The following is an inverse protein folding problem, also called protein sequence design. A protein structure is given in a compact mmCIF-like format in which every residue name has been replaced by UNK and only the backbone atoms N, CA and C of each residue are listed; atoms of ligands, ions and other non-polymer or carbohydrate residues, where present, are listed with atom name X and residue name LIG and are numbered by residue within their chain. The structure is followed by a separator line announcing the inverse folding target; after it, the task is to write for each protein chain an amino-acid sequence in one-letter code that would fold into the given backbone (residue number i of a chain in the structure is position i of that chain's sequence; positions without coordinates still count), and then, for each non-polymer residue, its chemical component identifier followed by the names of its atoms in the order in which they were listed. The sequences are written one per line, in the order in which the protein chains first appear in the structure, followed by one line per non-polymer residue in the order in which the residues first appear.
data_IF_569629538554
#
_entry.id   IF_569629538554
#
_cell.length_a   1.000
_cell.length_b   1.000
_cell.length_c   1.000
_cell.angle_alpha   90.00
_cell.angle_beta   90.00
_cell.angle_gamma   90.00
#
_symmetry.space_group_name_H-M   'P 1'
#
loop_
_entity.id
_entity.type
_entity.pdbx_description
1 polymer ?
#
# COMPACT_ATOMS: atom_id res chain seq x y z
N UNK A 1 -8.16 -22.48 -21.52
CA UNK A 1 -7.32 -23.51 -20.20
C UNK A 1 -6.65 -22.61 -19.35
N UNK A 2 -7.03 -22.19 -18.02
CA UNK A 2 -6.13 -21.53 -17.16
C UNK A 2 -4.76 -20.81 -17.93
N UNK A 3 -4.76 -19.43 -17.38
CA UNK A 3 -4.11 -18.40 -18.05
C UNK A 3 -2.40 -18.47 -17.61
N UNK A 4 -1.19 -18.13 -17.59
CA UNK A 4 0.14 -18.50 -16.68
C UNK A 4 0.07 -17.31 -15.80
N UNK A 5 0.05 -17.31 -14.72
CA UNK A 5 0.31 -16.10 -13.47
C UNK A 5 1.10 -16.43 -12.78
N UNK A 6 1.95 -15.30 -12.13
CA UNK A 6 2.85 -15.67 -11.67
C UNK A 6 2.37 -14.70 -10.04
N UNK A 7 2.19 -15.56 -8.98
CA UNK A 7 2.21 -14.71 -7.68
C UNK A 7 3.16 -13.90 -6.87
N UNK A 8 4.18 -14.28 -7.55
CA UNK A 8 5.69 -13.70 -7.44
C UNK A 8 5.58 -11.48 -6.63
N UNK A 9 4.84 -11.14 -7.85
CA UNK A 9 5.13 -9.62 -8.04
C UNK A 9 3.40 -9.32 -7.30
N UNK A 10 2.28 -9.91 -6.64
CA UNK A 10 1.64 -9.48 -5.87
C UNK A 10 2.25 -8.87 -4.65
N UNK A 11 1.47 -7.76 -3.57
CA UNK A 11 1.97 -7.38 -2.28
C UNK A 11 1.31 -8.48 -1.53
N UNK A 12 1.75 -8.72 -0.36
CA UNK A 12 1.02 -9.54 0.87
C UNK A 12 -0.24 -9.63 0.94
N UNK A 13 -1.08 -8.46 0.78
CA UNK A 13 -2.75 -8.41 0.69
C UNK A 13 -2.70 -8.58 -0.44
N UNK A 14 -2.42 -8.40 -1.17
CA UNK A 14 -2.46 -8.47 -3.11
C UNK A 14 -2.88 -10.05 -3.28
N UNK A 15 -1.61 -10.61 -2.41
CA UNK A 15 -1.78 -12.32 -2.62
C UNK A 15 -2.50 -12.58 -1.49
N UNK A 16 -2.83 -12.66 -0.84
CA UNK A 16 -3.87 -13.07 0.54
C UNK A 16 -5.57 -13.13 -0.48
N UNK A 17 -5.58 -12.03 -0.85
CA UNK A 17 -6.49 -12.00 -1.80
C UNK A 17 -6.87 -12.41 -2.43
N UNK A 18 -6.43 -12.26 -3.57
CA UNK A 18 -6.20 -13.17 -4.72
C UNK A 18 -6.52 -15.12 -4.38
N UNK A 19 -5.41 -15.39 -3.29
CA UNK A 19 -5.45 -16.53 -2.95
C UNK A 19 -6.79 -17.31 -2.53
N UNK A 20 -7.78 -15.91 -1.54
CA UNK A 20 -8.84 -16.55 -1.23
C UNK A 20 -9.55 -16.58 -2.04
N UNK A 21 -10.02 -15.52 -3.11
CA UNK A 21 -10.46 -15.63 -4.49
C UNK A 21 -10.19 -16.94 -5.26
N UNK A 22 -8.94 -17.71 -5.50
CA UNK A 22 -8.60 -18.85 -6.01
C UNK A 22 -9.34 -20.59 -4.98
N UNK A 23 -9.65 -20.09 -3.83
CA UNK A 23 -10.19 -20.92 -2.68
C UNK A 23 -11.51 -21.09 -2.89
N UNK A 24 -12.29 -19.91 -3.28
CA UNK A 24 -13.67 -20.14 -3.26
C UNK A 24 -14.17 -20.14 -5.17
N UNK A 25 -13.12 -20.38 -5.85
CA UNK A 25 -13.67 -20.25 -7.39
C UNK A 25 -13.52 -22.60 -7.36
N UNK A 26 -12.45 -22.67 -6.56
CA UNK A 26 -12.02 -24.33 -6.22
C UNK A 26 -13.42 -25.02 -4.76
N UNK A 27 -14.23 -23.94 -4.77
CA UNK A 27 -15.02 -24.30 -3.53
C UNK A 27 -16.51 -25.10 -4.27
N UNK A 28 -16.07 -26.35 -5.00
CA UNK A 28 -17.16 -27.32 -5.67
C UNK A 28 -17.46 -28.40 -5.04
N UNK A 29 -18.49 -28.99 -5.53
CA UNK A 29 -18.59 -30.32 -4.80
C UNK A 29 -18.15 -31.60 -5.51
N UNK A 30 -17.79 -32.67 -5.31
CA UNK A 30 -17.29 -33.59 -5.96
C UNK A 30 -15.94 -33.78 -7.00
N UNK A 31 -15.03 -32.50 -6.44
CA UNK A 31 -13.77 -32.26 -7.13
C UNK A 31 -13.23 -33.86 -7.35
N UNK A 32 -12.11 -34.01 -8.09
CA UNK A 32 -11.27 -35.57 -7.84
C UNK A 32 -10.24 -34.97 -6.91
N UNK A 33 -10.42 -36.50 -6.40
CA UNK A 33 -9.29 -36.15 -4.70
C UNK A 33 -8.31 -35.55 -4.93
N UNK A 34 -7.21 -35.82 -6.32
CA UNK A 34 -5.83 -34.93 -6.06
C UNK A 34 -5.88 -33.52 -6.29
N UNK A 35 -6.87 -33.10 -7.27
CA UNK A 35 -7.47 -31.64 -7.04
C UNK A 35 -7.74 -31.29 -5.86
N UNK A 36 -8.61 -31.48 -4.91
CA UNK A 36 -9.28 -32.00 -3.11
C UNK A 36 -7.89 -31.26 -2.47
N UNK A 37 -7.09 -32.91 -2.43
CA UNK A 37 -5.68 -32.41 -2.43
C UNK A 37 -5.00 -31.26 -2.09
N UNK A 38 -4.57 -30.96 -3.92
CA UNK A 38 -3.57 -29.14 -4.18
C UNK A 38 -4.52 -28.52 -3.52
N UNK A 39 -5.94 -28.23 -3.71
CA UNK A 39 -7.01 -26.84 -2.91
C UNK A 39 -6.30 -26.68 -1.28
N UNK A 40 -6.61 -28.04 -0.55
CA UNK A 40 -5.75 -28.48 1.02
C UNK A 40 -4.67 -27.83 0.69
N UNK A 41 -4.05 -28.46 0.02
CA UNK A 41 -2.29 -27.84 0.11
C UNK A 41 -2.03 -26.30 -0.02
N UNK A 42 -2.84 -25.34 -0.95
CA UNK A 42 -2.66 -24.32 -1.32
C UNK A 42 -3.52 -23.93 0.46
N UNK A 43 -4.78 -24.07 0.83
CA UNK A 43 -5.18 -23.49 1.75
C UNK A 43 -4.50 -23.57 3.24
N UNK A 44 -3.45 -24.56 3.07
CA UNK A 44 -2.73 -24.86 4.16
C UNK A 44 -1.34 -23.34 4.43
N UNK A 45 -1.17 -23.56 3.43
CA UNK A 45 -0.25 -22.42 3.49
C UNK A 45 -0.41 -20.79 3.49
N UNK A 46 -2.04 -20.60 2.73
CA UNK A 46 -2.84 -19.39 2.93
C UNK A 46 -2.83 -19.11 4.28
N UNK A 47 -3.63 -19.99 4.93
CA UNK A 47 -3.55 -19.65 6.02
C UNK A 47 -2.30 -19.61 7.16
N UNK A 48 -1.41 -20.36 6.95
CA UNK A 48 -0.34 -19.82 8.11
C UNK A 48 -0.12 -18.16 7.50
N UNK A 49 0.26 -17.69 6.21
CA UNK A 49 0.88 -16.81 5.71
C UNK A 49 -0.29 -15.28 6.02
N UNK A 50 -1.57 -15.96 6.10
CA UNK A 50 -2.48 -15.11 6.63
C UNK A 50 -2.84 -14.89 8.25
N UNK A 51 -2.01 -15.79 8.84
CA UNK A 51 -1.70 -15.41 10.44
C UNK A 51 -0.54 -14.80 10.85
N UNK A 52 0.44 -14.85 10.38
CA UNK A 52 1.29 -14.25 9.99
C UNK A 52 1.16 -12.65 9.67
N UNK A 53 0.97 -12.81 8.68
CA UNK A 53 0.29 -11.38 8.55
C UNK A 53 -0.48 -10.24 9.55
N UNK A 54 -1.44 -10.83 9.91
CA UNK A 54 -2.06 -10.30 11.17
C UNK A 54 -1.11 -10.22 12.01
N UNK A 55 -0.13 -11.19 12.60
CA UNK A 55 0.80 -10.86 13.64
C UNK A 55 1.45 -9.82 13.51
N UNK A 56 1.95 -9.32 12.21
CA UNK A 56 3.10 -7.80 11.89
C UNK A 56 2.13 -7.21 11.57
N UNK A 57 0.87 -6.79 11.64
CA UNK A 57 -0.02 -5.64 10.83
C UNK A 57 -0.66 -4.82 12.40
N UNK A 58 -0.52 -6.51 13.37
CA UNK A 58 -1.06 -5.93 14.79
C UNK A 58 0.36 -5.87 15.86
N UNK A 59 1.28 -6.11 15.34
CA UNK A 59 2.28 -5.69 15.98
C UNK A 59 2.32 -4.23 16.83
N UNK A 60 2.46 -3.93 18.11
CA UNK A 60 2.79 -2.78 18.88
C UNK A 60 3.18 -1.82 17.90
N UNK A 61 4.65 -1.95 17.19
CA UNK A 61 5.42 -0.94 16.53
C UNK A 61 4.06 -0.54 14.90
N UNK A 62 3.64 -1.51 14.62
CA UNK A 62 2.58 -1.35 13.43
C UNK A 62 1.40 -0.92 14.37
N UNK A 63 0.84 -0.87 15.25
CA UNK A 63 0.01 0.02 15.92
C UNK A 63 0.30 1.75 16.03
N UNK A 64 1.51 1.76 16.92
CA UNK A 64 2.29 2.66 16.92
C UNK A 64 2.45 4.16 15.68
N UNK A 65 3.13 3.15 15.02
CA UNK A 65 3.34 4.09 13.37
C UNK A 65 1.72 4.37 13.06
N UNK A 66 1.15 3.83 13.15
CA UNK A 66 -0.75 4.53 12.46
C UNK A 66 -0.98 5.35 13.21
N UNK A 67 -0.81 5.63 14.59
CA UNK A 67 -1.05 6.43 15.29
C UNK A 67 -0.43 7.76 14.83
N UNK A 68 0.82 7.80 15.01
CA UNK A 68 1.78 9.19 14.46
C UNK A 68 1.35 9.59 13.29
N UNK A 69 0.86 8.28 12.37
CA UNK A 69 0.78 9.02 11.04
C UNK A 69 -0.65 9.77 11.18
N UNK A 70 -1.66 9.29 11.48
CA UNK A 70 -2.69 9.75 11.67
C UNK A 70 -2.83 10.85 12.53
N UNK A 71 -1.49 11.29 13.35
CA UNK A 71 -1.34 12.39 14.03
C UNK A 71 -0.88 13.52 12.87
N UNK A 72 0.07 12.99 12.28
CA UNK A 72 0.68 13.66 11.19
C UNK A 72 -0.08 14.50 10.35
N UNK A 73 -1.06 13.20 9.45
CA UNK A 73 -2.38 13.70 8.95
C UNK A 73 -3.03 15.13 9.80
N UNK A 74 -3.51 15.08 11.07
CA UNK A 74 -4.20 16.06 11.31
C UNK A 74 -3.07 17.36 11.63
N UNK A 75 -2.22 17.55 11.81
CA UNK A 75 -1.38 18.72 12.44
C UNK A 75 -1.04 19.04 11.21
N UNK A 76 -0.42 18.38 9.78
CA UNK A 76 -0.46 18.81 8.53
C UNK A 76 -1.82 19.53 7.92
N UNK A 77 -2.77 18.85 7.88
CA UNK A 77 -4.43 19.41 7.66
C UNK A 77 -4.81 20.72 8.34
N UNK A 78 -4.48 20.29 9.71
CA UNK A 78 -4.74 21.84 10.82
C UNK A 78 -3.90 22.98 10.50
N UNK A 79 -2.81 22.51 10.04
CA UNK A 79 -1.71 24.00 9.83
C UNK A 79 -2.24 24.56 8.06
N UNK A 80 -2.35 23.58 7.19
CA UNK A 80 -2.80 24.18 5.83
C UNK A 80 -4.19 24.92 6.16
N UNK A 81 -4.87 24.34 7.01
CA UNK A 81 -6.39 25.31 7.60
C UNK A 81 -6.20 26.19 7.97
N UNK A 82 -5.07 26.50 8.84
CA UNK A 82 -4.65 27.52 9.39
C UNK A 82 -4.26 29.02 8.70
N UNK A 83 -3.40 28.32 7.82
CA UNK A 83 -2.88 29.52 6.86
C UNK A 83 -4.02 29.89 5.79
N UNK A 84 -4.66 29.32 5.48
CA UNK A 84 -5.81 29.52 4.39
C UNK A 84 -6.86 30.46 5.07
N UNK A 85 -7.21 30.28 6.23
CA UNK A 85 -7.99 30.67 7.36
C UNK A 85 -7.21 32.40 7.68
N UNK A 86 -6.05 32.66 7.33
CA UNK A 86 -5.51 33.69 7.68
C UNK A 86 -5.67 34.56 6.34
N UNK A 87 -5.85 34.41 5.22
CA UNK A 87 -5.66 34.69 3.63
C UNK A 87 -7.13 35.84 3.87
N UNK A 88 -8.35 35.68 4.79
CA UNK A 88 -9.18 36.63 5.09
C UNK A 88 -9.11 37.48 6.28
N UNK A 89 -7.76 37.39 7.03
CA UNK A 89 -7.87 38.04 8.46
C UNK A 89 -7.83 39.80 8.08
N UNK A 90 -8.87 40.34 8.73
CA UNK A 90 -8.68 41.84 8.48
C UNK A 90 -7.19 42.61 8.93
N UNK A 91 -6.49 41.77 9.75
CA UNK A 91 -5.05 42.96 9.40
C UNK A 91 -4.05 42.26 8.68
N UNK A 92 -3.50 43.40 7.71
CA UNK A 92 -2.99 43.11 5.95
C UNK A 92 -2.33 42.21 5.91
N UNK A 93 -1.29 42.19 7.47
CA UNK A 93 0.27 41.45 7.48
C UNK A 93 -0.01 40.04 7.62
N UNK A 94 -1.21 39.91 8.30
CA UNK A 94 -1.46 38.34 8.84
C UNK A 94 -2.45 37.57 7.82
N UNK A 95 -2.86 38.81 7.00
CA UNK A 95 -3.74 38.07 5.14
C UNK A 95 -2.51 37.99 4.34
N UNK A 96 -1.90 38.72 4.50
CA UNK A 96 -0.23 38.28 3.58
C UNK A 96 0.31 37.40 4.06
N UNK A 97 0.72 36.92 5.28
CA UNK A 97 0.93 35.61 6.23
C UNK A 97 0.48 34.96 5.90
N UNK A 98 -0.73 35.18 5.68
CA UNK A 98 -1.54 33.86 5.47
C UNK A 98 -2.02 33.04 3.84
N UNK A 99 -1.50 34.05 2.82
CA UNK A 99 -1.43 34.23 1.77
C UNK A 99 -0.01 33.29 1.12
N UNK A 100 0.84 33.96 1.75
CA UNK A 100 2.46 33.21 0.96
C UNK A 100 2.37 31.74 1.69
N UNK A 101 1.85 31.43 3.23
CA UNK A 101 1.90 29.98 3.54
C UNK A 101 0.84 29.41 2.83
N UNK A 102 -0.27 29.50 2.83
CA UNK A 102 -0.98 28.85 2.13
C UNK A 102 -0.91 28.76 0.54
N UNK A 103 -0.13 29.56 -0.52
CA UNK A 103 0.26 29.43 -1.81
C UNK A 103 1.58 28.45 -1.76
N UNK A 104 2.04 28.21 -0.60
CA UNK A 104 3.27 27.40 -0.41
C UNK A 104 2.82 25.88 0.03
N UNK A 105 1.85 26.23 0.46
CA UNK A 105 0.54 24.58 0.66
C UNK A 105 0.52 24.01 -0.33
N UNK A 106 0.16 24.90 -1.37
CA UNK A 106 -0.85 24.75 -2.71
C UNK A 106 0.14 23.75 -3.54
N UNK A 107 1.65 24.60 -3.79
CA UNK A 107 2.52 24.10 -4.36
C UNK A 107 3.11 21.98 -4.28
N UNK A 108 2.40 21.44 -3.02
CA UNK A 108 2.30 20.34 -2.55
C UNK A 108 0.83 19.76 -3.34
N UNK A 109 -0.13 20.05 -3.64
CA UNK A 109 -1.17 19.95 -3.82
C UNK A 109 -2.24 19.92 -2.80
N UNK A 110 -3.50 18.93 -2.95
CA UNK A 110 -4.29 19.54 -1.74
C UNK A 110 -4.40 18.68 -0.73
N UNK A 111 -5.02 18.99 0.24
CA UNK A 111 -4.88 18.25 1.72
C UNK A 111 -4.72 16.76 1.43
N UNK A 112 -6.12 16.51 0.58
CA UNK A 112 -6.85 15.40 0.89
C UNK A 112 -5.65 13.97 -0.60
N UNK A 113 -4.48 15.01 -1.04
CA UNK A 113 -3.84 14.42 -2.10
C UNK A 113 -2.73 14.10 -0.85
N UNK A 114 -2.08 15.31 -0.17
CA UNK A 114 -1.33 14.74 0.22
C UNK A 114 -1.53 13.34 1.81
N UNK A 115 -2.14 13.62 2.29
CA UNK A 115 -2.68 13.26 3.39
C UNK A 115 -3.53 11.31 3.01
N UNK A 116 -3.23 11.05 1.57
CA UNK A 116 -3.82 9.96 1.08
C UNK A 116 -3.18 9.57 0.10
N UNK A 117 -1.80 9.76 -0.47
CA UNK A 117 -0.69 8.83 -1.25
C UNK A 117 -0.13 8.22 -0.07
N UNK A 118 1.48 7.32 -1.09
CA UNK A 118 1.90 6.43 -0.04
C UNK A 118 2.46 7.13 1.00
N UNK A 119 2.74 6.28 2.36
CA UNK A 119 4.05 6.84 3.19
C UNK A 119 5.10 7.26 2.84
N UNK A 120 5.94 7.06 2.05
CA UNK A 120 7.06 7.00 1.52
C UNK A 120 6.59 8.89 0.51
N UNK A 121 5.75 8.26 -0.04
CA UNK A 121 5.62 10.06 -1.29
C UNK A 121 5.27 11.19 -0.05
N UNK A 122 4.26 11.04 0.87
CA UNK A 122 3.88 12.06 2.12
C UNK A 122 5.16 12.23 3.01
N UNK A 123 5.89 11.12 3.11
CA UNK A 123 7.42 11.31 3.80
C UNK A 123 8.29 12.19 3.09
N UNK A 124 8.62 12.28 1.78
CA UNK A 124 9.31 13.48 0.97
C UNK A 124 8.42 14.89 0.86
N UNK A 125 6.73 14.73 0.54
CA UNK A 125 6.42 16.31 0.92
C UNK A 125 6.66 16.57 1.88
N UNK A 126 6.40 15.88 3.04
CA UNK A 126 6.30 16.85 4.26
C UNK A 126 7.96 16.90 4.91
N UNK A 127 8.91 16.28 4.39
CA UNK A 127 10.20 17.29 4.60
C UNK A 127 10.67 17.79 3.90
N UNK A 128 9.97 18.12 2.26
CA UNK A 128 10.24 19.18 1.77
C UNK A 128 9.79 20.56 1.94
N UNK A 129 8.60 20.54 2.47
CA UNK A 129 7.52 21.47 3.26
C UNK A 129 8.41 22.25 3.84
N UNK A 130 8.85 20.98 5.27
CA UNK A 130 9.00 21.67 6.67
C UNK A 130 10.67 22.08 6.47
N UNK A 131 11.45 21.55 6.05
CA UNK A 131 12.40 22.21 4.84
C UNK A 131 12.20 24.06 4.34
N UNK A 132 11.48 23.97 3.70
CA UNK A 132 10.98 25.69 2.75
C UNK A 132 10.39 26.10 3.72
N UNK A 133 9.61 26.09 4.71
CA UNK A 133 9.31 26.48 6.01
C UNK A 133 10.06 26.74 7.04
N UNK A 134 10.77 26.49 6.74
CA UNK A 134 12.69 27.02 7.68
C UNK A 134 12.96 27.97 7.21
N UNK A 135 12.50 28.37 5.54
CA UNK A 135 13.24 29.88 4.81
C UNK A 135 12.67 31.06 5.50
N UNK A 136 13.70 32.07 5.50
CA UNK A 136 13.26 33.40 6.71
C UNK A 136 11.95 33.83 6.11
N UNK A 137 11.34 33.51 4.73
CA UNK A 137 10.33 34.18 4.47
C UNK A 137 9.03 33.75 4.68
N UNK A 138 8.97 32.11 4.91
CA UNK A 138 7.82 31.61 5.21
C UNK A 138 7.90 31.23 7.16
N UNK A 139 8.94 31.60 7.41
CA UNK A 139 9.10 31.19 9.30
C UNK A 139 8.91 32.74 9.39
N UNK A 140 8.78 33.39 8.94
CA UNK A 140 8.40 35.09 9.91
C UNK A 140 6.65 35.15 9.09
N UNK A 141 6.21 34.57 8.38
CA UNK A 141 4.79 34.42 7.58
C UNK A 141 3.99 33.56 9.07
N UNK A 142 4.72 32.45 9.13
CA UNK A 142 4.04 31.54 10.17
C UNK A 142 4.47 31.91 11.88
N UNK A 143 5.42 32.81 11.96
CA UNK A 143 5.72 33.21 13.30
C UNK A 143 4.06 34.74 13.73
N UNK A 144 3.79 35.00 12.52
CA UNK A 144 2.94 36.01 12.11
C UNK A 144 1.68 35.94 12.39
N UNK A 145 1.35 34.30 11.74
CA UNK A 145 -0.19 33.70 12.28
C UNK A 145 0.04 32.62 13.54
N UNK A 146 1.01 32.38 14.09
CA UNK A 146 0.84 31.84 15.28
C UNK A 146 1.41 30.03 14.90
N UNK A 147 1.60 29.75 13.82
CA UNK A 147 1.75 28.74 13.05
C UNK A 147 3.11 27.78 13.91
N UNK A 148 3.78 28.13 15.09
CA UNK A 148 5.06 27.40 15.21
C UNK A 148 4.92 26.46 16.26
N UNK A 149 4.02 26.13 17.30
CA UNK A 149 3.57 24.63 17.61
C UNK A 149 3.18 23.22 16.77
N UNK A 150 2.50 24.12 15.41
CA UNK A 150 1.98 23.45 15.05
C UNK A 150 3.19 22.70 13.25
N UNK A 151 3.66 23.65 13.10
CA UNK A 151 5.85 23.12 12.42
C UNK A 151 6.50 22.79 13.58
N UNK A 152 6.86 22.78 14.96
CA UNK A 152 7.21 21.88 15.70
C UNK A 152 6.63 20.77 15.74
N UNK A 153 5.42 20.45 15.99
CA UNK A 153 4.41 19.16 16.09
C UNK A 153 5.08 18.11 14.97
N UNK A 154 4.68 18.78 13.38
CA UNK A 154 4.82 17.97 12.28
C UNK A 154 6.17 17.70 12.33
N UNK A 155 7.03 18.64 13.18
CA UNK A 155 8.49 18.17 12.69
C UNK A 155 8.94 17.07 13.51
N UNK A 156 8.26 16.42 14.74
CA UNK A 156 8.45 16.00 15.76
C UNK A 156 7.96 14.57 15.38
N UNK A 157 6.43 14.64 14.39
CA UNK A 157 5.64 13.54 14.08
C UNK A 157 6.42 12.48 13.21
N UNK A 158 6.70 13.82 12.06
CA UNK A 158 7.65 13.00 11.00
C UNK A 158 9.10 12.66 11.47
N UNK A 159 9.87 13.14 11.88
CA UNK A 159 11.35 12.50 12.63
C UNK A 159 10.65 10.69 12.92
N UNK A 160 9.62 11.04 14.04
CA UNK A 160 9.25 9.58 14.79
C UNK A 160 8.51 9.09 13.83
N UNK A 161 7.68 9.28 12.57
CA UNK A 161 7.53 8.44 11.56
C UNK A 161 8.72 7.54 10.89
N UNK A 162 9.65 8.22 11.09
CA UNK A 162 10.79 7.50 10.07
C UNK A 162 11.69 6.89 11.02
N UNK A 163 11.64 7.22 11.91
CA UNK A 163 12.48 6.01 12.94
C UNK A 163 11.60 4.92 12.90
N UNK A 164 10.33 5.15 13.33
CA UNK A 164 9.35 3.86 13.81
C UNK A 164 8.89 2.88 11.86
N UNK A 165 8.93 3.88 10.92
CA UNK A 165 9.37 3.00 9.92
C UNK A 165 10.92 2.08 10.02
N UNK A 166 11.74 2.66 10.59
CA UNK A 166 13.01 2.04 10.56
C UNK A 166 13.27 0.96 11.60
N UNK A 167 12.66 1.38 12.95
CA UNK A 167 12.55 -0.10 13.43
C UNK A 167 11.50 -1.24 13.33
N UNK A 168 10.74 -0.81 12.25
CA UNK A 168 9.71 -1.99 12.07
C UNK A 168 10.68 -2.65 11.02
N UNK A 169 10.70 -2.18 10.30
CA UNK A 169 12.12 -3.15 9.23
C UNK A 169 13.01 -3.43 9.86
N UNK A 170 14.09 -3.32 10.97
CA UNK A 170 14.88 -3.75 11.64
C UNK A 170 14.04 -4.70 12.49
N UNK A 171 13.23 -4.70 13.11
CA UNK A 171 12.10 -5.54 13.80
C UNK A 171 11.52 -6.98 12.61
N UNK A 172 11.38 -6.61 11.62
CA UNK A 172 11.22 -7.67 10.28
C UNK A 172 12.42 -8.33 10.18
N UNK A 173 13.25 -7.76 10.32
CA UNK A 173 14.28 -8.58 9.54
C UNK A 173 15.40 -9.47 10.99
N UNK A 174 15.13 -9.29 12.01
CA UNK A 174 15.37 -9.85 13.09
C UNK A 174 14.55 -11.40 13.55
N UNK A 175 13.13 -10.99 12.98
CA UNK A 175 12.09 -11.57 13.07
C UNK A 175 12.08 -13.04 12.18
N UNK A 176 13.06 -12.68 10.88
CA UNK A 176 13.32 -13.71 9.62
C UNK A 176 14.55 -14.57 10.23
N UNK A 177 15.48 -14.06 11.13
CA UNK A 177 16.35 -14.84 11.80
C UNK A 177 15.82 -15.85 12.36
N UNK A 178 14.91 -15.56 13.08
CA UNK A 178 14.46 -16.57 14.62
C UNK A 178 13.14 -17.08 13.88
N UNK A 179 12.49 -17.16 13.33
CA UNK A 179 11.52 -17.95 12.63
C UNK A 179 11.56 -18.08 11.21
N UNK A 180 12.55 -19.04 11.01
CA UNK A 180 12.97 -19.43 9.92
C UNK A 180 11.44 -19.85 8.36
N UNK A 181 10.17 -20.51 9.12
CA UNK A 181 8.89 -20.09 8.31
C UNK A 181 8.47 -18.96 8.63
N UNK A 182 8.38 -17.99 7.61
CA UNK A 182 7.84 -16.64 7.87
C UNK A 182 7.22 -16.50 6.55
N UNK A 183 6.39 -14.76 5.96
CA UNK A 183 5.88 -14.89 4.68
C UNK A 183 6.98 -14.79 3.59
N UNK A 184 7.66 -14.59 3.62
CA UNK A 184 8.44 -14.78 2.08
C UNK A 184 8.99 -16.36 1.99
N UNK A 185 9.55 -17.28 3.39
CA UNK A 185 9.99 -18.56 3.10
C UNK A 185 8.32 -19.18 2.79
N UNK A 186 7.28 -18.72 2.95
CA UNK A 186 5.91 -19.37 2.84
C UNK A 186 5.66 -19.48 1.70
N UNK A 187 5.44 -17.91 1.19
CA UNK A 187 4.78 -17.49 -0.41
C UNK A 187 5.25 -18.25 -1.74
N UNK A 188 6.73 -18.68 -1.70
CA UNK A 188 7.30 -19.55 -2.32
C UNK A 188 6.66 -21.05 -2.91
N UNK A 189 6.57 -21.46 -1.45
CA UNK A 189 5.65 -22.67 -1.33
C UNK A 189 4.36 -22.42 -1.95
N UNK A 190 3.68 -21.69 -1.01
CA UNK A 190 2.42 -21.83 -1.79
C UNK A 190 2.19 -21.30 -3.16
N UNK A 191 2.98 -20.49 -3.79
CA UNK A 191 3.32 -20.23 -5.56
C UNK A 191 3.05 -21.59 -6.01
N UNK A 192 4.34 -22.44 -5.44
CA UNK A 192 4.60 -23.66 -5.92
C UNK A 192 2.84 -24.66 -6.06
N UNK A 193 2.30 -24.42 -5.12
CA UNK A 193 0.83 -25.58 -4.90
C UNK A 193 -0.12 -24.70 -5.78
N UNK A 194 -0.13 -23.42 -5.69
CA UNK A 194 -0.83 -22.74 -6.51
C UNK A 194 -0.47 -23.42 -8.14
N UNK A 195 0.64 -23.52 -8.52
CA UNK A 195 1.01 -24.09 -9.88
C UNK A 195 0.61 -25.30 -10.16
N UNK A 196 0.69 -26.18 -9.33
CA UNK A 196 0.46 -27.76 -8.94
C UNK A 196 -1.16 -27.69 -9.60
N UNK A 197 -1.71 -26.33 -8.42
CA UNK A 197 -3.26 -26.63 -8.85
C UNK A 197 -3.45 -26.51 -9.57
N UNK A 198 -3.38 -25.37 -10.86
CA UNK A 198 -3.61 -25.00 -12.00
C UNK A 198 -3.34 -25.73 -12.93
N UNK A 199 -2.53 -26.34 -13.02
CA UNK A 199 -1.61 -27.60 -13.98
C UNK A 199 -2.99 -28.75 -13.47
N UNK A 200 -3.01 -29.58 -12.34
CA UNK A 200 -4.39 -30.12 -12.13
C UNK A 200 -5.54 -29.89 -12.56
N UNK A 201 -5.70 -28.69 -12.39
CA UNK A 201 -7.34 -28.05 -13.27
C UNK A 201 -7.27 -28.41 -14.80
N UNK A 202 -6.20 -27.75 -15.24
CA UNK A 202 -5.90 -27.62 -16.52
C UNK A 202 -5.93 -28.96 -16.90
N UNK A 203 -5.27 -29.97 -16.57
CA UNK A 203 -5.44 -31.55 -16.68
C UNK A 203 -6.11 -32.25 -16.87
N UNK A 204 -7.71 -31.96 -15.98
CA UNK A 204 -9.28 -32.73 -16.09
C UNK A 204 -9.62 -32.05 -16.70
N UNK A 205 -9.77 -30.55 -17.03
CA UNK A 205 -10.30 -29.86 -18.29
C UNK A 205 -10.01 -30.45 -19.71
N UNK A 206 -8.75 -30.98 -20.19
CA UNK A 206 -8.74 -31.54 -21.08
C UNK A 206 -9.22 -32.63 -20.89
N UNK A 207 -8.62 -33.51 -20.23
CA UNK A 207 -9.22 -35.03 -20.33
C UNK A 207 -10.40 -35.46 -20.08
N UNK A 208 -11.27 -34.58 -19.65
CA UNK A 208 -13.02 -34.43 -19.43
C UNK A 208 -13.84 -33.92 -20.79
N UNK A 209 -13.25 -33.60 -21.74
CA UNK A 209 -13.48 -32.78 -22.88
C UNK A 209 -13.70 -31.70 -22.96
N UNK A 210 -13.70 -31.03 -21.82
CA UNK A 210 -14.46 -29.72 -21.26
C UNK A 210 -16.07 -30.07 -20.41
N UNK A 211 -16.21 -31.05 -20.14
CA UNK A 211 -16.97 -31.11 -19.21
C UNK A 211 -17.24 -30.44 -18.03
N UNK A 212 -18.69 -30.33 -17.66
CA UNK A 212 -18.59 -29.14 -15.77
C UNK A 212 -18.20 -29.94 -14.94
N UNK A 213 -17.14 -29.52 -13.75
CA UNK A 213 -17.07 -27.80 -13.43
C UNK A 213 -16.43 -27.23 -14.30
N UNK A 214 -15.54 -27.84 -15.16
CA UNK A 214 -14.11 -27.51 -15.48
C UNK A 214 -14.08 -26.07 -16.39
N UNK A 215 -15.45 -26.07 -17.69
CA UNK A 215 -15.15 -24.49 -18.04
C UNK A 215 -15.32 -23.36 -16.98
N UNK A 216 -16.41 -23.42 -15.98
CA UNK A 216 -16.96 -22.74 -14.91
C UNK A 216 -15.77 -22.32 -14.32
N UNK A 217 -15.00 -23.35 -13.56
CA UNK A 217 -13.79 -23.00 -13.19
C UNK A 217 -13.00 -22.18 -13.73
N UNK A 218 -12.07 -22.65 -15.04
CA UNK A 218 -11.58 -22.40 -16.23
C UNK A 218 -11.37 -20.69 -15.99
N UNK A 219 -13.04 -20.57 -16.86
CA UNK A 219 -13.36 -19.10 -16.71
C UNK A 219 -13.31 -18.42 -15.51
N UNK A 220 -13.59 -18.65 -14.12
CA UNK A 220 -13.81 -17.64 -13.26
C UNK A 220 -11.99 -17.14 -12.76
N UNK A 221 -11.31 -18.36 -12.86
CA UNK A 221 -9.97 -17.95 -12.58
C UNK A 221 -9.28 -17.10 -13.98
N UNK A 222 -9.83 -17.14 -15.40
CA UNK A 222 -9.30 -16.44 -16.49
C UNK A 222 -9.56 -14.48 -16.25
N UNK A 223 -10.77 -14.88 -15.67
CA UNK A 223 -11.10 -12.93 -14.84
C UNK A 223 -10.41 -13.05 -13.74
N UNK A 224 -10.22 -13.52 -12.78
CA UNK A 224 -9.46 -12.82 -11.66
C UNK A 224 -7.89 -12.99 -12.33
N UNK A 225 -7.45 -13.52 -12.76
CA UNK A 225 -6.30 -13.11 -13.42
C UNK A 225 -6.08 -11.89 -14.19
N UNK A 226 -7.02 -11.67 -14.51
CA UNK A 226 -7.40 -10.35 -15.48
C UNK A 226 -7.53 -9.08 -14.97
N UNK A 227 -8.03 -9.23 -14.20
CA UNK A 227 -8.47 -8.51 -12.94
C UNK A 227 -7.00 -7.59 -11.52
N UNK A 228 -6.07 -9.09 -11.78
CA UNK A 228 -5.42 -8.93 -10.85
C UNK A 228 -4.72 -8.42 -11.77
N UNK A 229 -4.08 -8.94 -13.04
CA UNK A 229 -3.12 -8.01 -13.92
C UNK A 229 -3.31 -6.58 -14.01
N UNK A 230 -4.89 -5.87 -14.11
CA UNK A 230 -4.93 -4.59 -14.05
C UNK A 230 -4.64 -3.82 -13.15
N UNK A 231 -5.01 -4.29 -11.90
CA UNK A 231 -4.35 -3.82 -10.60
C UNK A 231 -3.01 -3.70 -10.29
N UNK A 232 -1.88 -4.47 -10.74
CA UNK A 232 -0.83 -4.75 -11.08
C UNK A 232 -0.64 -3.48 -11.97
N UNK A 233 -0.68 -3.35 -13.48
CA UNK A 233 -0.34 -2.41 -14.05
C UNK A 233 -0.34 -0.87 -13.78
N UNK A 234 -2.12 -0.47 -13.29
CA UNK A 234 -2.21 0.83 -12.62
C UNK A 234 -1.06 0.83 -11.51
N UNK A 235 -0.78 0.43 -10.83
CA UNK A 235 0.27 0.30 -9.53
C UNK A 235 1.96 0.62 -10.09
N UNK A 236 1.94 0.11 -11.07
CA UNK A 236 3.49 0.09 -12.13
C UNK A 236 3.45 1.62 -12.50
N UNK A 237 2.52 2.07 -13.17
CA UNK A 237 2.00 3.08 -14.03
C UNK A 237 1.95 4.64 -13.27
N UNK A 238 1.46 4.48 -11.65
CA UNK A 238 2.08 5.11 -10.75
C UNK A 238 3.31 5.26 -10.33
N UNK A 239 3.44 4.34 -10.07
CA UNK A 239 5.30 3.86 -9.58
C UNK A 239 6.02 4.76 -10.53
N UNK A 240 5.47 4.75 -12.14
CA UNK A 240 6.69 5.43 -12.92
C UNK A 240 6.23 6.88 -13.23
N UNK A 241 4.88 7.53 -12.37
CA UNK A 241 4.61 8.21 -12.51
C UNK A 241 5.36 9.23 -11.78
N UNK A 242 5.44 8.56 -10.28
CA UNK A 242 6.45 9.44 -9.05
C UNK A 242 7.90 9.55 -9.26
N UNK A 243 8.42 8.92 -10.77
CA UNK A 243 9.96 9.67 -10.62
C UNK A 243 10.27 10.76 -11.48
N UNK A 244 11.15 11.21 -10.54
CA UNK A 244 11.49 13.00 -11.23
C UNK A 244 11.47 12.74 -12.80
N UNK A 245 10.65 13.31 -13.47
CA UNK A 245 11.27 13.28 -15.06
C UNK A 245 9.99 12.06 -15.82
N UNK A 246 8.54 11.76 -15.19
CA UNK A 246 7.78 10.71 -15.50
C UNK A 246 7.03 11.41 -16.42
N UNK A 247 6.88 12.56 -17.37
CA UNK A 247 5.64 12.83 -18.41
C UNK A 247 5.27 11.25 -19.26
N UNK A 248 3.96 11.30 -19.05
CA UNK A 248 2.97 10.83 -19.61
C UNK A 248 3.19 10.74 -21.42
N UNK A 249 3.27 11.89 -21.89
CA UNK A 249 3.48 11.96 -23.07
C UNK A 249 4.61 12.06 -23.48
N UNK A 250 5.40 10.80 -24.25
CA UNK A 250 6.22 10.33 -25.33
C UNK A 250 5.87 9.49 -26.26
N UNK A 251 4.75 9.37 -27.29
CA UNK A 251 4.11 8.86 -28.24
C UNK A 251 5.36 8.68 -29.37
N UNK A 252 6.60 7.17 -29.83
CA UNK A 252 6.79 7.46 -30.50
C UNK A 252 6.37 5.67 -30.64
#
# INVERSE_FOLDING_TARGET
MIPEFSLRFLHNGEFITFSKEVLKITDVAHLPAVVQQRVAQFKTFLLTIEALHVEEDESELSKERREIDAARDRVYSGLAQLADTYRSNPVAEKSEAGRILSDRFADYGTVLEVTRQGDADESADLHSLLRDLGTPRLAAAATLIGAGDWIEALTHLQASFDQKSTERTAAHSERIQEKPENIDTLRPKAAEAYRKLVNSINSFYTTEEGAEPWPGIVGKFSTLIGETRNIMAIRKGRALAALPGGNPGATV
#
